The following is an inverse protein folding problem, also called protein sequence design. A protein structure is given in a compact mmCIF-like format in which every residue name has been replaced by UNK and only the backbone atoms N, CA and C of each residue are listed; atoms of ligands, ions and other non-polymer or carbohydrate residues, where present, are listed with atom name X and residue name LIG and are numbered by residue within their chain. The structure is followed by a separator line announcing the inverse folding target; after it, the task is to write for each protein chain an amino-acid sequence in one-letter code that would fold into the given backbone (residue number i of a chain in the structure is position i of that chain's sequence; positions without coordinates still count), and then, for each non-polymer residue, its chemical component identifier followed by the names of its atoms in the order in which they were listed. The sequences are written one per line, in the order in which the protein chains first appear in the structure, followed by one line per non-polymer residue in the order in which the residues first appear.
data_IF_196965527646
#
_entry.id   IF_196965527646
#
_cell.length_a   1.000
_cell.length_b   1.000
_cell.length_c   1.000
_cell.angle_alpha   90.00
_cell.angle_beta   90.00
_cell.angle_gamma   90.00
#
_symmetry.space_group_name_H-M   'P 1'
#
loop_
_entity.id
_entity.type
_entity.pdbx_description
1 polymer ?
#
# COMPACT_ATOMS: atom_id res chain seq x y z
N UNK A 1 8.10 -21.18 35.96
CA UNK A 1 6.44 -20.73 35.47
C UNK A 1 5.94 -19.76 35.74
N UNK A 2 5.59 -19.75 37.54
CA UNK A 2 5.14 -18.26 38.04
C UNK A 2 6.22 -17.21 37.71
N UNK A 3 7.67 -17.22 38.09
CA UNK A 3 8.49 -16.23 37.89
C UNK A 3 8.35 -15.32 36.26
N UNK A 4 8.72 -16.38 35.28
CA UNK A 4 8.97 -15.93 34.12
C UNK A 4 7.49 -15.03 33.46
N UNK A 5 6.60 -15.70 33.62
CA UNK A 5 5.33 -15.13 33.37
C UNK A 5 4.97 -13.73 33.83
N UNK A 6 5.83 -13.59 35.38
CA UNK A 6 5.41 -11.78 35.98
C UNK A 6 6.27 -11.29 35.33
N UNK A 7 7.58 -11.48 34.83
CA UNK A 7 9.00 -10.69 34.43
C UNK A 7 8.35 -10.58 32.83
N UNK A 8 7.89 -11.42 31.70
CA UNK A 8 7.09 -10.98 30.62
C UNK A 8 5.89 -10.01 31.25
N UNK A 9 4.69 -10.15 31.83
CA UNK A 9 4.15 -9.43 31.98
C UNK A 9 4.36 -7.69 32.30
N UNK A 10 5.52 -7.89 33.33
CA UNK A 10 6.23 -6.35 34.08
C UNK A 10 6.60 -6.02 32.72
N UNK A 11 7.37 -6.62 31.23
CA UNK A 11 7.99 -6.19 30.22
C UNK A 11 6.81 -5.43 29.67
N UNK A 12 6.27 -6.57 29.24
CA UNK A 12 4.86 -5.85 28.52
C UNK A 12 3.71 -4.54 28.94
N UNK A 13 3.95 -4.08 30.27
CA UNK A 13 3.67 -2.98 30.80
C UNK A 13 4.71 -1.81 30.41
N UNK A 14 5.77 -2.40 30.62
CA UNK A 14 6.53 -1.12 30.74
C UNK A 14 6.73 -0.78 29.07
N UNK A 15 6.63 -1.75 28.01
CA UNK A 15 6.43 -1.83 26.29
C UNK A 15 5.12 -0.86 26.57
N UNK A 16 3.81 -0.78 26.65
CA UNK A 16 2.56 0.01 26.56
C UNK A 16 2.69 1.60 27.30
N UNK A 17 3.47 1.39 28.27
CA UNK A 17 4.44 2.73 29.02
C UNK A 17 4.68 3.77 27.92
N UNK A 18 5.68 3.17 27.70
CA UNK A 18 6.91 3.46 26.91
C UNK A 18 6.55 4.09 25.38
N UNK A 19 5.70 3.15 24.66
CA UNK A 19 4.75 3.63 23.83
C UNK A 19 4.52 5.19 23.69
N UNK A 20 3.82 4.84 24.79
CA UNK A 20 2.70 6.26 24.80
C UNK A 20 3.66 7.54 24.77
N UNK A 21 4.69 7.49 25.73
CA UNK A 21 5.28 8.76 25.90
C UNK A 21 6.61 9.11 25.07
N UNK A 22 6.77 8.07 24.07
CA UNK A 22 7.77 8.43 22.97
C UNK A 22 7.60 8.26 21.23
N UNK A 23 7.42 9.40 20.53
CA UNK A 23 7.24 9.47 18.98
C UNK A 23 8.73 8.36 18.83
N UNK A 24 9.74 8.30 19.09
CA UNK A 24 10.89 8.09 18.19
C UNK A 24 11.28 7.05 18.07
N UNK A 25 11.63 6.66 16.84
CA UNK A 25 11.45 5.30 16.18
C UNK A 25 12.50 4.15 16.42
N UNK A 26 13.73 4.77 17.19
CA UNK A 26 14.61 4.39 17.77
C UNK A 26 14.24 3.53 19.15
N UNK A 27 13.83 4.28 19.55
CA UNK A 27 13.03 3.26 21.20
C UNK A 27 12.33 2.17 20.72
N UNK A 28 11.28 2.42 19.69
CA UNK A 28 10.70 1.42 19.31
C UNK A 28 11.35 0.18 19.23
N UNK A 29 12.71 0.30 18.36
CA UNK A 29 13.33 -0.70 17.25
C UNK A 29 14.15 -1.04 18.59
N UNK A 30 14.52 -0.52 19.91
CA UNK A 30 15.57 -1.67 20.64
C UNK A 30 14.65 -2.20 21.92
N UNK A 31 13.02 -1.53 22.23
CA UNK A 31 12.51 -2.46 22.84
C UNK A 31 12.39 -3.65 22.69
N UNK A 32 11.85 -3.97 20.94
CA UNK A 32 11.67 -4.91 20.20
C UNK A 32 12.77 -5.60 20.52
N UNK A 33 13.93 -5.56 19.99
CA UNK A 33 15.16 -5.95 19.98
C UNK A 33 15.33 -6.77 21.34
N UNK A 34 15.49 -6.21 22.26
CA UNK A 34 15.35 -6.31 23.82
C UNK A 34 14.22 -7.59 23.86
N UNK A 35 12.80 -7.30 24.06
CA UNK A 35 11.97 -8.34 24.24
C UNK A 35 12.41 -9.74 23.06
N UNK A 36 12.99 -9.46 22.04
CA UNK A 36 14.07 -10.62 21.18
C UNK A 36 14.65 -11.36 21.70
N UNK A 37 15.59 -10.67 22.63
CA UNK A 37 16.36 -10.99 23.09
C UNK A 37 16.46 -11.34 25.03
N UNK A 38 15.63 -11.02 25.28
CA UNK A 38 14.61 -12.04 26.23
C UNK A 38 14.08 -13.09 26.10
N UNK A 39 13.02 -13.15 25.14
CA UNK A 39 12.97 -14.44 24.50
C UNK A 39 13.74 -15.96 24.05
N UNK A 40 14.99 -15.56 23.25
CA UNK A 40 15.74 -16.33 22.65
C UNK A 40 16.65 -16.85 24.16
N UNK A 41 16.84 -15.83 25.16
CA UNK A 41 17.18 -16.62 26.64
C UNK A 41 16.18 -17.25 27.44
N UNK A 42 14.98 -17.45 27.43
CA UNK A 42 14.23 -18.42 27.76
C UNK A 42 13.77 -19.27 26.77
N UNK A 43 14.38 -19.44 25.76
CA UNK A 43 14.06 -20.88 24.96
C UNK A 43 15.07 -21.69 24.62
N UNK A 44 16.22 -21.49 25.21
CA UNK A 44 16.70 -22.48 25.78
C UNK A 44 16.65 -23.41 26.75
N UNK A 45 15.57 -23.59 27.25
CA UNK A 45 14.88 -24.51 27.93
C UNK A 45 14.46 -25.83 27.45
N UNK A 46 14.94 -27.33 27.89
CA UNK A 46 15.32 -28.36 26.83
C UNK A 46 13.99 -28.72 26.71
N UNK A 47 12.35 -28.21 26.72
CA UNK A 47 11.46 -28.66 26.47
C UNK A 47 10.18 -27.98 26.20
N UNK A 48 10.39 -27.13 25.35
CA UNK A 48 9.73 -25.87 24.76
C UNK A 48 9.33 -26.92 23.21
N UNK A 49 7.73 -26.58 22.77
CA UNK A 49 7.27 -27.58 21.66
C UNK A 49 7.38 -26.30 20.56
N UNK A 50 7.96 -27.14 18.95
CA UNK A 50 8.09 -25.84 17.90
C UNK A 50 7.24 -24.57 18.14
N UNK A 51 5.77 -25.44 17.91
CA UNK A 51 4.40 -24.84 16.66
C UNK A 51 4.33 -23.17 17.26
N UNK A 52 4.24 -23.19 17.95
CA UNK A 52 3.68 -21.65 18.65
C UNK A 52 4.87 -20.24 18.43
N UNK A 53 5.96 -20.93 17.54
CA UNK A 53 7.27 -19.81 17.39
C UNK A 53 7.28 -19.78 16.33
N UNK A 54 6.42 -20.51 15.34
CA UNK A 54 6.20 -19.33 14.09
C UNK A 54 5.10 -18.96 13.94
N UNK A 55 3.70 -19.31 14.86
CA UNK A 55 2.74 -18.01 14.48
C UNK A 55 2.87 -17.00 14.97
N UNK A 56 3.89 -17.06 16.16
CA UNK A 56 4.49 -15.50 16.88
C UNK A 56 5.72 -14.73 15.58
N UNK A 57 6.62 -15.60 15.02
CA UNK A 57 7.13 -15.13 13.81
C UNK A 57 6.58 -14.99 12.86
N UNK A 58 5.35 -15.66 12.50
CA UNK A 58 4.47 -15.02 11.24
C UNK A 58 3.49 -13.54 11.85
N UNK A 59 3.11 -13.63 13.00
CA UNK A 59 1.97 -12.65 13.16
C UNK A 59 3.33 -11.21 13.47
N UNK A 60 4.57 -11.57 13.85
CA UNK A 60 5.63 -10.50 13.39
C UNK A 60 5.69 -9.92 11.87
N UNK A 61 5.95 -11.16 11.16
CA UNK A 61 6.16 -10.89 9.82
C UNK A 61 4.62 -10.14 9.14
N UNK A 62 3.54 -10.56 9.61
CA UNK A 62 2.27 -9.99 9.03
C UNK A 62 2.73 -8.60 9.72
N UNK A 63 2.80 -7.85 10.69
CA UNK A 63 2.47 -6.91 11.30
C UNK A 63 3.45 -5.93 11.24
N UNK A 64 4.96 -6.46 10.41
CA UNK A 64 6.16 -5.50 9.91
C UNK A 64 5.34 -5.23 8.19
N UNK A 65 4.55 -6.62 7.57
CA UNK A 65 4.36 -5.99 6.34
C UNK A 65 3.22 -5.12 6.29
N UNK A 66 1.96 -5.22 7.25
CA UNK A 66 1.03 -4.28 7.28
C UNK A 66 1.46 -2.58 7.65
N UNK A 67 2.61 -2.65 8.40
CA UNK A 67 3.39 -1.34 8.72
C UNK A 67 4.57 -0.89 7.98
N UNK A 68 4.88 -1.53 7.23
CA UNK A 68 5.48 -1.45 5.97
C UNK A 68 4.78 -1.16 4.89
N UNK A 69 3.75 -1.42 4.58
CA UNK A 69 2.26 -1.22 3.53
C UNK A 69 1.75 0.21 4.21
N UNK A 70 1.38 0.52 5.68
CA UNK A 70 0.85 1.66 5.85
C UNK A 70 1.86 2.47 5.58
N UNK A 71 2.80 2.91 6.16
CA UNK A 71 4.41 4.17 5.68
C UNK A 71 4.37 4.45 4.34
N UNK A 72 3.92 3.32 3.38
CA UNK A 72 4.55 3.70 1.88
C UNK A 72 2.98 3.74 1.28
N UNK A 73 2.04 3.29 1.92
CA UNK A 73 0.22 3.86 1.08
C UNK A 73 0.38 5.80 1.56
N UNK A 74 1.25 5.67 2.71
CA UNK A 74 1.19 7.14 2.69
C UNK A 74 2.03 8.00 1.32
N UNK A 75 2.80 7.62 0.92
CA UNK A 75 3.56 7.97 -0.16
C UNK A 75 3.08 8.26 -1.70
N UNK A 76 1.12 7.57 -1.39
CA UNK A 76 1.20 7.56 -2.56
C UNK A 76 -0.73 8.39 -2.09
N UNK A 77 -0.82 8.23 -1.11
CA UNK A 77 -1.97 9.82 -0.46
C UNK A 77 -1.33 11.04 -0.10
N UNK A 78 -0.12 11.11 -0.15
CA UNK A 78 0.82 12.54 0.07
C UNK A 78 -0.34 13.19 -0.79
N UNK A 79 -0.79 14.67 -0.68
CA UNK A 79 -1.56 15.60 -0.94
C UNK A 79 -0.57 17.03 -1.14
N UNK A 80 -0.42 17.67 -2.67
CA UNK A 80 0.34 18.47 -2.62
C UNK A 80 -0.47 20.26 -2.15
N UNK A 81 -0.08 21.02 -1.37
CA UNK A 81 -0.27 22.32 -0.73
C UNK A 81 -0.85 23.18 -2.17
N UNK A 82 -1.98 23.42 -1.82
CA UNK A 82 -3.06 24.12 -2.90
C UNK A 82 -2.71 25.31 -3.43
N UNK A 83 -1.65 26.10 -2.40
CA UNK A 83 -0.56 27.49 -2.50
C UNK A 83 0.46 27.11 -3.68
N UNK A 84 1.34 25.41 -3.49
CA UNK A 84 1.79 25.40 -4.55
C UNK A 84 1.25 25.01 -5.77
N UNK A 85 0.48 24.49 -5.88
CA UNK A 85 -0.15 24.22 -6.85
C UNK A 85 -0.65 25.11 -7.91
N UNK A 86 -1.55 26.48 -7.21
CA UNK A 86 -1.53 27.71 -7.78
C UNK A 86 -0.04 28.22 -8.26
N UNK A 87 0.64 28.46 -7.44
CA UNK A 87 2.24 28.85 -8.15
C UNK A 87 2.57 28.57 -9.08
N UNK A 88 2.71 26.81 -9.62
CA UNK A 88 3.56 26.39 -10.07
C UNK A 88 2.07 26.56 -11.68
N UNK A 89 1.18 26.64 -11.72
CA UNK A 89 0.33 26.44 -12.65
C UNK A 89 0.20 27.54 -12.97
N UNK A 90 0.44 29.02 -12.40
CA UNK A 90 0.64 30.26 -12.88
C UNK A 90 1.79 30.62 -13.66
N UNK A 91 3.22 30.06 -13.02
CA UNK A 91 4.33 30.01 -13.76
C UNK A 91 4.04 29.19 -15.44
N UNK A 92 3.88 28.19 -15.10
CA UNK A 92 3.65 27.13 -16.45
C UNK A 92 2.68 27.68 -17.58
N UNK A 93 1.68 28.70 -17.52
CA UNK A 93 0.56 29.33 -17.78
C UNK A 93 1.47 30.96 -18.86
N UNK A 94 2.21 31.27 -17.51
CA UNK A 94 3.05 32.62 -17.99
C UNK A 94 3.59 32.41 -19.31
N UNK A 95 5.07 31.10 -19.05
CA UNK A 95 5.74 30.68 -19.73
C UNK A 95 5.16 30.38 -21.14
N UNK A 96 4.20 29.48 -21.03
CA UNK A 96 3.28 29.11 -22.60
C UNK A 96 2.53 30.07 -23.33
N UNK A 97 2.49 31.18 -22.69
CA UNK A 97 2.03 32.70 -23.00
C UNK A 97 3.19 33.21 -23.98
N UNK A 98 4.40 33.11 -23.43
CA UNK A 98 5.75 33.80 -23.26
C UNK A 98 5.74 32.76 -24.77
N UNK A 99 5.58 31.97 -25.52
CA UNK A 99 6.04 30.84 -26.23
C UNK A 99 6.46 29.50 -26.43
N UNK A 100 7.03 29.15 -25.07
CA UNK A 100 7.91 28.18 -24.78
C UNK A 100 7.80 28.12 -23.50
N UNK A 101 7.56 26.71 -22.87
CA UNK A 101 7.67 26.85 -21.31
C UNK A 101 8.83 25.37 -21.23
N UNK A 102 9.61 26.08 -20.23
CA UNK A 102 10.97 25.62 -19.33
C UNK A 102 10.52 23.99 -19.38
N UNK A 103 11.40 23.13 -19.63
CA UNK A 103 11.38 21.71 -18.72
C UNK A 103 11.37 21.71 -17.78
N UNK A 104 11.78 22.56 -16.33
CA UNK A 104 12.27 22.50 -15.31
C UNK A 104 10.71 22.76 -14.70
N UNK A 105 10.26 24.35 -15.17
CA UNK A 105 8.72 24.30 -15.44
C UNK A 105 7.35 23.70 -15.37
N UNK A 106 7.54 23.29 -16.42
CA UNK A 106 6.28 21.64 -16.65
C UNK A 106 6.67 20.54 -15.37
N UNK A 107 8.11 20.27 -15.40
CA UNK A 107 8.37 19.16 -14.26
C UNK A 107 7.58 19.66 -12.93
N UNK A 108 8.01 20.87 -12.42
CA UNK A 108 7.39 21.26 -11.15
C UNK A 108 6.16 21.42 -10.98
N UNK A 109 5.00 21.47 -12.40
CA UNK A 109 3.68 21.62 -12.45
C UNK A 109 3.30 20.00 -12.53
N UNK A 110 3.56 19.53 -13.28
CA UNK A 110 3.63 17.96 -13.33
C UNK A 110 3.61 17.15 -12.11
N UNK A 111 4.84 17.76 -11.21
CA UNK A 111 4.97 16.97 -10.13
C UNK A 111 3.93 17.23 -8.90
N UNK A 112 3.56 18.31 -9.20
CA UNK A 112 1.15 19.00 -8.23
C UNK A 112 0.92 18.42 -8.75
N UNK A 113 1.03 18.59 -10.43
CA UNK A 113 -0.79 17.41 -10.51
C UNK A 113 -0.59 16.03 -10.08
N UNK A 114 -0.03 15.27 -10.24
CA UNK A 114 0.40 13.47 -9.85
C UNK A 114 0.02 13.82 -8.52
N UNK A 115 0.29 14.70 -7.96
CA UNK A 115 0.01 14.87 -6.39
C UNK A 115 -1.20 15.73 -5.99
N UNK A 116 -2.26 16.16 -6.76
CA UNK A 116 -3.67 16.23 -6.75
C UNK A 116 -4.54 15.44 -6.52
N UNK A 117 -5.56 15.53 -5.58
CA UNK A 117 -6.82 14.70 -5.56
C UNK A 117 -7.35 14.51 -6.41
N UNK A 118 -7.80 15.67 -7.66
CA UNK A 118 -8.21 15.43 -8.46
C UNK A 118 -7.77 14.33 -9.73
N UNK A 119 -8.68 13.14 -10.16
CA UNK A 119 -8.30 12.62 -11.37
C UNK A 119 -7.59 12.85 -12.90
N UNK A 120 -8.51 13.79 -13.02
CA UNK A 120 -8.00 14.57 -14.14
C UNK A 120 -6.79 15.49 -14.11
N UNK A 121 -6.59 16.36 -12.83
CA UNK A 121 -5.24 16.98 -12.86
C UNK A 121 -4.45 15.92 -12.94
N UNK A 122 -4.24 14.68 -11.82
CA UNK A 122 -3.11 13.43 -12.23
C UNK A 122 -3.06 12.86 -13.57
N UNK A 123 -4.02 12.91 -14.45
CA UNK A 123 -3.85 12.80 -15.65
C UNK A 123 -3.63 13.77 -16.70
N UNK A 124 -3.45 14.95 -16.08
CA UNK A 124 -2.62 16.19 -16.48
C UNK A 124 -1.21 15.90 -16.64
N UNK A 125 -1.14 15.58 -15.22
CA UNK A 125 0.44 15.76 -14.77
C UNK A 125 1.41 14.50 -15.52
N UNK A 126 0.28 13.39 -15.40
CA UNK A 126 1.48 12.01 -15.97
C UNK A 126 1.42 12.72 -17.78
N UNK A 127 0.68 12.96 -18.65
CA UNK A 127 1.09 13.54 -19.94
C UNK A 127 2.06 14.23 -19.88
N UNK A 128 1.99 15.74 -19.35
CA UNK A 128 3.39 16.27 -19.52
C UNK A 128 4.68 15.39 -18.82
N UNK A 129 4.62 14.93 -17.77
CA UNK A 129 5.90 13.92 -17.91
C UNK A 129 6.17 13.09 -18.69
N UNK A 130 5.26 12.24 -19.53
CA UNK A 130 5.55 11.24 -20.63
C UNK A 130 6.10 12.27 -21.58
N UNK A 131 5.57 13.76 -21.77
CA UNK A 131 6.28 14.65 -23.09
C UNK A 131 7.90 14.48 -22.40
N UNK A 132 7.86 15.17 -21.42
CA UNK A 132 9.38 15.48 -20.80
C UNK A 132 10.52 14.19 -20.94
N UNK A 133 9.67 12.91 -20.49
CA UNK A 133 10.11 11.67 -20.79
C UNK A 133 10.90 11.26 -21.93
N UNK A 134 10.24 11.96 -23.21
CA UNK A 134 10.27 11.82 -24.41
C UNK A 134 11.46 12.41 -25.27
N UNK A 135 10.99 13.84 -24.77
CA UNK A 135 12.00 14.72 -25.34
C UNK A 135 13.49 14.63 -24.70
N UNK A 136 13.56 14.45 -23.41
CA UNK A 136 15.08 13.57 -22.39
C UNK A 136 15.66 12.69 -22.89
N UNK A 137 17.05 13.52 -23.74
CA UNK A 137 17.40 11.87 -24.25
C UNK A 137 18.72 11.99 -23.38
N UNK A 138 19.77 12.73 -22.74
CA UNK A 138 20.63 12.78 -22.06
C UNK A 138 20.81 12.72 -20.64
N UNK A 139 19.96 13.10 -20.07
CA UNK A 139 19.95 13.00 -18.29
C UNK A 139 19.36 11.79 -18.06
N UNK A 140 20.17 11.23 -17.24
CA UNK A 140 19.65 9.45 -16.84
C UNK A 140 19.54 10.20 -15.86
N UNK A 141 19.58 11.22 -14.37
CA UNK A 141 19.15 11.20 -13.12
C UNK A 141 17.66 12.06 -13.42
N UNK A 142 17.42 13.31 -14.46
CA UNK A 142 16.36 13.73 -14.94
C UNK A 142 14.70 12.52 -15.03
N UNK A 143 15.13 12.00 -16.42
CA UNK A 143 14.98 10.43 -16.34
C UNK A 143 14.04 9.85 -15.52
N UNK A 144 15.58 9.33 -14.69
CA UNK A 144 15.00 8.43 -12.94
C UNK A 144 14.14 9.29 -12.50
N UNK A 145 13.58 10.68 -12.29
CA UNK A 145 12.77 10.73 -11.45
C UNK A 145 11.74 11.27 -12.45
N UNK A 146 11.76 11.13 -13.94
CA UNK A 146 10.27 11.26 -14.34
C UNK A 146 9.58 9.59 -14.43
N UNK A 147 10.30 8.75 -14.57
CA UNK A 147 9.73 7.15 -14.00
C UNK A 147 9.26 6.88 -12.78
N UNK A 148 9.80 7.71 -11.81
CA UNK A 148 9.15 8.08 -10.06
C UNK A 148 7.95 7.98 -10.11
N UNK A 149 7.68 9.86 -10.95
CA UNK A 149 6.37 10.32 -10.98
C UNK A 149 5.60 9.69 -12.06
N UNK A 150 5.56 9.38 -12.92
CA UNK A 150 4.86 8.50 -13.60
C UNK A 150 4.59 7.09 -13.14
N UNK A 151 5.44 6.59 -12.56
CA UNK A 151 5.04 5.06 -11.60
C UNK A 151 3.84 5.70 -10.27
N UNK A 152 4.15 6.47 -9.62
CA UNK A 152 2.69 7.24 -8.62
C UNK A 152 1.42 7.70 -9.17
N UNK A 153 1.98 8.52 -10.36
CA UNK A 153 0.74 9.31 -11.03
C UNK A 153 -0.49 7.69 -11.33
N UNK A 154 0.31 7.06 -11.94
CA UNK A 154 -0.90 6.09 -12.68
C UNK A 154 -1.01 5.13 -11.73
N UNK A 155 -0.06 4.76 -10.56
CA UNK A 155 -0.76 3.71 -9.51
C UNK A 155 -1.83 4.60 -8.52
N UNK A 156 -1.71 6.01 -8.50
CA UNK A 156 -2.95 6.49 -8.26
C UNK A 156 -4.41 6.76 -8.74
N UNK A 157 -4.34 6.86 -10.32
CA UNK A 157 -5.54 6.22 -11.07
C UNK A 157 -5.65 5.29 -11.35
N UNK A 158 -5.53 4.31 -10.78
CA UNK A 158 -5.40 2.82 -10.65
C UNK A 158 -5.06 2.03 -12.12
N UNK A 159 -4.43 2.82 -12.97
CA UNK A 159 -3.93 2.52 -14.04
C UNK A 159 -2.15 1.08 -13.74
N UNK A 160 -2.80 0.56 -12.51
CA UNK A 160 -1.20 -0.59 -12.29
C UNK A 160 -0.43 -0.84 -13.11
N UNK A 161 -0.59 -1.42 -14.39
CA UNK A 161 0.10 -2.17 -15.23
C UNK A 161 0.96 -0.99 -15.48
N UNK A 162 0.44 -0.32 -16.17
CA UNK A 162 1.76 0.99 -16.28
C UNK A 162 2.53 1.29 -15.29
N UNK A 163 1.90 1.79 -14.05
CA UNK A 163 2.89 1.65 -12.96
C UNK A 163 3.83 1.05 -12.71
N UNK A 164 3.60 -0.22 -12.69
CA UNK A 164 4.63 -1.33 -12.74
C UNK A 164 6.16 -1.73 -13.71
N UNK A 165 5.04 -1.36 -14.97
CA UNK A 165 6.06 -1.11 -16.15
C UNK A 165 7.00 0.38 -15.93
N UNK A 166 6.71 1.24 -15.24
CA UNK A 166 7.48 2.37 -14.89
C UNK A 166 8.75 2.22 -13.73
N UNK A 167 8.02 1.33 -12.63
CA UNK A 167 8.87 0.55 -11.24
C UNK A 167 10.01 -0.03 -11.93
N UNK A 168 9.67 -0.94 -13.06
CA UNK A 168 10.83 -2.07 -13.77
C UNK A 168 11.93 -0.75 -14.75
N UNK A 169 11.09 -0.31 -15.18
CA UNK A 169 12.05 0.43 -16.31
C UNK A 169 12.88 1.24 -14.50
N UNK A 170 12.70 1.91 -13.97
CA UNK A 170 13.53 2.88 -13.13
C UNK A 170 14.55 1.55 -12.37
N UNK A 171 13.92 0.93 -12.01
CA UNK A 171 14.82 -0.03 -11.09
C UNK A 171 15.64 -1.22 -12.22
N UNK A 172 15.72 -0.68 -13.47
CA UNK A 172 16.73 -1.17 -14.80
C UNK A 172 17.89 -0.04 -14.52
N UNK A 173 17.86 0.76 -14.00
CA UNK A 173 18.62 2.20 -14.11
C UNK A 173 19.10 2.11 -12.50
N UNK A 174 18.57 2.10 -11.55
CA UNK A 174 18.76 1.80 -9.68
C UNK A 174 18.55 0.74 -9.52
N UNK A 175 18.85 -0.55 -9.46
CA UNK A 175 18.28 -1.57 -8.95
C UNK A 175 18.18 -2.01 -7.56
N UNK A 176 19.44 -1.52 -6.73
CA UNK A 176 19.51 -1.20 -5.31
C UNK A 176 18.27 0.04 -4.75
N UNK A 177 17.78 0.60 -5.70
CA UNK A 177 16.64 1.41 -5.25
C UNK A 177 15.34 0.87 -4.04
N UNK A 178 15.73 0.99 -2.81
CA UNK A 178 14.76 -0.20 -1.90
C UNK A 178 13.14 1.29 -1.74
N UNK A 179 13.38 2.49 -2.11
CA UNK A 179 11.70 3.00 -2.50
C UNK A 179 11.26 2.81 -3.72
N UNK A 180 11.87 2.38 -4.62
CA UNK A 180 10.99 1.86 -5.73
C UNK A 180 10.43 0.11 -5.77
N UNK A 181 11.66 -0.49 -5.01
CA UNK A 181 11.41 -1.82 -4.56
C UNK A 181 9.84 -1.64 -3.72
N UNK A 182 9.65 -1.06 -2.51
CA UNK A 182 8.97 -1.20 -1.58
C UNK A 182 7.48 -0.53 -3.12
N UNK A 183 7.29 0.33 -3.44
CA UNK A 183 6.50 0.62 -4.36
C UNK A 183 6.35 -0.04 -5.46
N UNK A 184 6.87 -1.16 -6.10
CA UNK A 184 6.41 -1.72 -6.50
C UNK A 184 5.64 -3.10 -6.20
N UNK A 185 6.17 -3.35 -5.13
CA UNK A 185 5.39 -3.72 -4.09
C UNK A 185 4.23 -3.88 -3.38
N UNK A 186 3.38 -2.61 -3.52
CA UNK A 186 2.30 -2.03 -2.74
C UNK A 186 1.23 -1.93 -4.10
N UNK A 187 2.11 -0.85 -5.47
CA UNK A 187 1.20 -1.30 -6.71
C UNK A 187 1.02 -2.74 -7.15
N UNK A 188 1.57 -3.86 -6.64
CA UNK A 188 1.10 -5.11 -6.80
C UNK A 188 0.14 -5.48 -5.74
N UNK A 189 0.26 -5.25 -4.83
CA UNK A 189 -0.76 -5.61 -3.73
C UNK A 189 -1.99 -4.49 -3.45
N UNK A 190 -2.38 -3.59 -4.00
CA UNK A 190 -3.42 -2.84 -4.63
C UNK A 190 -3.76 -3.69 -5.56
N UNK A 191 -3.40 -3.85 -6.25
CA UNK A 191 -3.87 -5.00 -7.91
C UNK A 191 -4.94 -5.74 -7.50
N UNK A 192 -3.50 -6.70 -6.88
CA UNK A 192 -4.46 -8.26 -6.43
C UNK A 192 -5.60 -7.89 -5.39
N UNK A 193 -5.93 -6.66 -4.56
CA UNK A 193 -6.74 -6.17 -3.60
C UNK A 193 -8.18 -5.88 -4.18
N UNK A 194 -7.66 -4.92 -5.24
CA UNK A 194 -9.32 -4.51 -5.82
C UNK A 194 -9.48 -5.73 -7.37
N UNK A 195 -8.63 -6.27 -7.98
CA UNK A 195 -9.16 -7.60 -8.46
C UNK A 195 -10.38 -8.58 -7.25
N UNK A 196 -9.33 -8.80 -6.33
CA UNK A 196 -10.06 -9.77 -5.72
C UNK A 196 -11.48 -8.96 -5.17
N UNK A 197 -11.54 -7.64 -4.59
CA UNK A 197 -13.09 -7.11 -4.40
C UNK A 197 -13.76 -6.89 -5.59
N UNK A 198 -13.38 -6.60 -6.96
CA UNK A 198 -14.21 -7.42 -8.53
C UNK A 198 -15.19 -8.85 -7.91
N UNK A 199 -14.41 -9.94 -7.78
CA UNK A 199 -14.90 -11.23 -7.28
C UNK A 199 -15.42 -11.31 -6.66
N UNK A 200 -15.14 -10.46 -5.39
CA UNK A 200 -16.07 -10.68 -4.44
C UNK A 200 -18.04 -10.09 -4.75
N UNK A 201 -17.60 -8.94 -5.53
CA UNK A 201 -18.71 -8.30 -5.65
C UNK A 201 -19.90 -9.20 -7.05
N UNK A 202 -18.76 -9.64 -7.78
CA UNK A 202 -19.57 -10.81 -8.19
C UNK A 202 -20.12 -12.15 -8.10
N UNK A 203 -19.34 -12.44 -7.26
CA UNK A 203 -19.15 -14.03 -6.43
C UNK A 203 -20.92 -13.87 -5.44
N UNK A 204 -20.91 -12.33 -4.82
CA UNK A 204 -22.03 -12.69 -4.00
C UNK A 204 -23.11 -12.66 -4.72
N UNK A 205 -23.66 -11.82 -5.58
CA UNK A 205 -24.81 -11.13 -6.24
C UNK A 205 -25.36 -12.74 -7.39
N UNK A 206 -24.51 -13.75 -7.73
CA UNK A 206 -24.70 -14.58 -7.94
C UNK A 206 -25.66 -16.01 -7.24
N UNK A 207 -24.84 -15.76 -5.83
CA UNK A 207 -24.99 -16.57 -4.34
C UNK A 207 -26.39 -15.90 -3.86
N UNK A 208 -26.51 -14.67 -4.29
CA UNK A 208 -28.27 -14.19 -3.64
C UNK A 208 -29.41 -14.71 -4.69
N UNK A 209 -28.97 -14.93 -6.10
CA UNK A 209 -30.09 -15.16 -7.25
C UNK A 209 -30.22 -16.57 -7.17
N UNK A 210 -29.52 -17.48 -6.61
CA UNK A 210 -28.89 -18.92 -7.32
C UNK A 210 -29.82 -19.41 -5.78
N UNK A 211 -29.70 -18.66 -4.05
CA UNK A 211 -30.29 -18.69 -3.07
C UNK A 211 -31.22 -19.06 -3.30
N UNK A 212 -32.10 -17.69 -3.82
CA UNK A 212 -33.30 -17.57 -3.36
C UNK A 212 -34.23 -18.47 -4.31
N UNK A 213 -33.78 -19.37 -5.94
CA UNK A 213 -34.17 -20.15 -6.55
C UNK A 213 -34.30 -21.59 -5.79
N UNK A 214 -32.97 -21.85 -4.97
CA UNK A 214 -32.89 -23.49 -4.67
C UNK A 214 -33.89 -23.31 -2.94
N UNK A 215 -33.62 -22.14 -2.48
CA UNK A 215 -34.70 -22.21 -0.77
C UNK A 215 -35.91 -22.37 -1.45
N UNK A 216 -36.42 -21.34 -2.37
CA UNK A 216 -37.99 -21.93 -3.00
C UNK A 216 -38.37 -23.30 -3.64
N UNK A 217 -37.42 -23.71 -3.99
CA UNK A 217 -38.14 -25.05 -4.91
C UNK A 217 -37.61 -26.00 -3.70
N UNK A 218 -37.28 -25.95 -3.12
CA UNK A 218 -36.66 -26.81 -1.48
C UNK A 218 -37.82 -26.80 -0.68
N UNK A 219 -38.39 -26.21 -0.06
CA UNK A 219 -39.76 -25.65 0.24
C UNK A 219 -41.15 -26.02 -0.45
N UNK A 220 -40.69 -25.96 -1.48
CA UNK A 220 -42.19 -26.33 -2.08
C UNK A 220 -42.32 -27.65 -2.38
N UNK A 221 -41.20 -28.79 -1.89
CA UNK A 221 -41.54 -30.21 -2.36
C UNK A 221 -41.36 -30.31 -0.80
N UNK A 222 -41.84 -29.97 0.34
CA UNK A 222 -42.38 -30.46 1.44
C UNK A 222 -43.74 -30.05 1.77
N UNK A 223 -44.49 -30.21 1.55
CA UNK A 223 -46.28 -29.83 1.47
C UNK A 223 -46.91 -31.12 0.70
N UNK A 224 -46.87 -32.03 0.97
CA UNK A 224 -48.03 -33.40 0.33
C UNK A 224 -47.68 -34.32 1.23
N UNK A 225 -48.09 -34.69 2.62
CA UNK A 225 -48.52 -35.53 3.39
C UNK A 225 -49.91 -36.13 3.66
N UNK A 226 -50.68 -35.95 3.00
CA UNK A 226 -52.03 -36.38 3.46
C UNK A 226 -52.02 -37.18 4.85
N UNK A 227 -53.24 -36.85 5.79
CA UNK A 227 -53.23 -37.38 7.33
C UNK A 227 -54.47 -38.11 7.04
N UNK A 228 -54.63 -39.20 7.43
CA UNK A 228 -55.18 -40.05 7.73
C UNK A 228 -56.57 -40.99 6.33
N UNK A 229 -57.23 -41.80 6.53
CA UNK A 229 -57.81 -43.03 7.27
C UNK A 229 -58.35 -43.70 7.59
N UNK A 230 -58.61 -45.05 8.34
CA UNK A 230 -59.16 -45.82 7.92
C UNK A 230 -59.06 -46.96 7.17
#
# INVERSE_FOLDING_TARGET
FSYVNITINLSVKKYEKLKKTSSSCVIRILVITHIFQIFLTVTNLPNFPPVYLWKSLLLSKDHIVKYSYLMADDILNEVVSPEDLTRFERLYHEELHNGSVSRMTQFNYSFCLVRSEFCADIRKGILLLEELFKTETEDIDRKRDYLYYLAIGNARIKEYTKSLKYCRAFLAIEPANSQVQNLENIVKKRMETEGLKGIALAGGAVLALGGLIGLGLAMARKGNKEPGSK
#
